data_IF_762446948946
#
_entry.id   IF_762446948946
#
_cell.length_a   1.000
_cell.length_b   1.000
_cell.length_c   1.000
_cell.angle_alpha   90.00
_cell.angle_beta   90.00
_cell.angle_gamma   90.00
#
_symmetry.space_group_name_H-M   'P 1'
#
loop_
_entity.id
_entity.type
_entity.pdbx_description
1 polymer ?
#
# COMPACT_ATOMS: atom_id res chain seq x y z
N UNK A 1 -26.13 23.25 -1.33
CA UNK A 1 -25.46 22.06 -2.13
C UNK A 1 -23.77 22.07 -2.20
N UNK A 2 -23.09 21.52 -1.51
CA UNK A 2 -21.64 21.54 -1.31
C UNK A 2 -21.51 20.09 -0.27
N UNK A 3 -21.27 18.81 -1.56
CA UNK A 3 -20.97 17.48 -1.19
C UNK A 3 -19.61 17.64 -1.28
N UNK A 4 -19.09 18.79 -0.58
CA UNK A 4 -17.70 18.98 -0.39
C UNK A 4 -17.03 17.42 0.00
N UNK A 5 -15.93 16.69 -1.05
CA UNK A 5 -15.33 15.50 -1.38
C UNK A 5 -14.57 15.49 -0.02
N UNK A 6 -14.94 15.58 0.98
CA UNK A 6 -14.03 15.57 1.94
C UNK A 6 -13.73 13.65 2.60
N UNK A 7 -13.04 13.34 1.94
CA UNK A 7 -12.83 12.33 2.61
C UNK A 7 -12.17 12.64 4.00
N UNK A 8 -12.74 11.82 5.03
CA UNK A 8 -12.45 12.04 6.28
C UNK A 8 -11.29 11.75 6.60
N UNK A 9 -10.69 12.45 7.35
CA UNK A 9 -9.22 12.11 7.79
C UNK A 9 -8.62 11.31 8.73
N UNK A 10 -10.14 11.17 9.43
CA UNK A 10 -10.12 10.24 10.51
C UNK A 10 -10.01 9.00 9.46
N UNK A 11 -11.20 8.85 8.90
CA UNK A 11 -11.39 6.97 7.88
C UNK A 11 -10.07 7.05 6.82
N UNK A 12 -9.39 8.24 6.51
CA UNK A 12 -7.69 7.97 6.12
C UNK A 12 -6.69 7.14 6.52
N UNK A 13 -6.64 7.74 8.41
CA UNK A 13 -5.61 7.28 9.15
C UNK A 13 -5.91 5.93 9.57
N UNK A 14 -7.57 5.82 9.63
CA UNK A 14 -7.93 4.10 9.93
C UNK A 14 -7.12 3.05 9.05
N UNK A 15 -7.40 3.32 7.47
CA UNK A 15 -7.47 3.03 6.54
C UNK A 15 -5.91 2.76 6.14
N UNK A 16 -5.31 3.77 6.24
CA UNK A 16 -3.79 3.81 6.35
C UNK A 16 -3.19 2.43 7.47
N UNK A 17 -3.97 2.81 8.93
CA UNK A 17 -3.28 1.97 10.30
C UNK A 17 -3.01 -0.05 9.67
N UNK A 18 -4.97 0.12 8.88
CA UNK A 18 -5.07 -1.12 8.60
C UNK A 18 -4.63 -1.90 7.39
N UNK A 19 -3.68 -0.96 6.70
CA UNK A 19 -3.29 -2.05 5.49
C UNK A 19 -1.36 -2.03 5.73
N UNK A 20 -1.33 -1.05 6.24
CA UNK A 20 0.36 -1.09 7.30
C UNK A 20 -0.05 -2.63 8.66
N UNK A 21 -1.36 -2.97 9.19
CA UNK A 21 -1.38 -4.33 9.60
C UNK A 21 -1.52 -5.54 8.66
N UNK A 22 -2.09 -5.36 7.67
CA UNK A 22 -2.22 -6.48 6.98
C UNK A 22 -0.86 -6.90 6.45
N UNK A 23 0.07 -5.76 5.68
CA UNK A 23 1.32 -6.05 5.51
C UNK A 23 2.70 -6.60 6.79
N UNK A 24 2.09 -6.47 7.90
CA UNK A 24 3.00 -7.11 8.85
C UNK A 24 2.34 -8.22 9.00
N UNK A 25 1.03 -8.42 9.01
CA UNK A 25 0.22 -9.81 9.05
C UNK A 25 0.98 -11.33 7.87
N UNK A 26 1.07 -10.07 6.77
CA UNK A 26 1.49 -11.08 5.73
C UNK A 26 3.24 -11.62 6.31
N UNK A 27 3.87 -10.84 6.37
CA UNK A 27 4.95 -10.78 6.47
C UNK A 27 4.94 -11.88 7.44
N UNK A 28 4.97 -11.51 9.19
CA UNK A 28 4.63 -12.92 9.84
C UNK A 28 4.20 -14.17 9.23
N UNK A 29 3.13 -14.14 8.55
CA UNK A 29 2.60 -15.12 8.14
C UNK A 29 3.34 -15.81 7.31
N UNK A 30 4.42 -15.49 5.96
CA UNK A 30 5.16 -15.83 5.38
C UNK A 30 6.69 -16.78 5.78
N UNK A 31 6.67 -15.80 7.25
CA UNK A 31 8.02 -16.42 7.49
C UNK A 31 8.01 -17.56 8.79
N UNK A 32 6.56 -17.40 9.02
CA UNK A 32 6.39 -19.22 9.83
C UNK A 32 5.95 -19.93 8.75
N UNK A 33 5.52 -19.78 7.41
CA UNK A 33 5.35 -20.72 6.32
C UNK A 33 6.34 -21.42 5.47
N UNK A 34 7.49 -20.26 5.82
CA UNK A 34 9.32 -20.69 5.41
C UNK A 34 9.85 -21.56 6.39
N UNK A 35 9.72 -21.32 7.29
CA UNK A 35 9.94 -22.13 8.82
C UNK A 35 9.32 -23.44 8.77
N UNK A 36 7.98 -23.71 8.52
CA UNK A 36 7.48 -24.92 8.20
C UNK A 36 7.67 -25.62 7.03
N UNK A 37 7.78 -25.27 6.26
CA UNK A 37 7.90 -25.79 4.66
C UNK A 37 9.80 -25.94 4.89
N UNK A 38 10.26 -25.21 4.99
CA UNK A 38 12.01 -26.06 5.82
C UNK A 38 12.11 -26.61 6.53
N UNK A 39 11.20 -27.35 7.29
CA UNK A 39 11.63 -28.29 8.48
C UNK A 39 11.22 -29.78 7.17
N UNK A 40 10.48 -29.76 6.45
CA UNK A 40 10.35 -30.35 5.45
C UNK A 40 11.74 -31.47 4.87
N UNK A 41 12.37 -30.72 4.74
CA UNK A 41 13.36 -30.94 3.91
C UNK A 41 14.11 -32.47 3.85
N UNK A 42 13.93 -33.17 5.26
CA UNK A 42 14.89 -34.13 5.80
C UNK A 42 13.82 -35.50 5.55
N UNK A 43 12.64 -34.58 5.12
CA UNK A 43 11.61 -36.23 5.06
C UNK A 43 11.81 -37.34 4.38
N UNK A 44 12.37 -37.01 3.32
CA UNK A 44 12.78 -38.49 2.24
C UNK A 44 13.94 -38.90 2.81
N UNK A 45 14.39 -38.83 4.13
CA UNK A 45 15.66 -39.54 4.48
C UNK A 45 16.65 -38.82 3.81
N UNK A 46 18.20 -39.53 4.06
CA UNK A 46 19.39 -39.41 3.86
C UNK A 46 20.16 -39.83 2.73
N UNK A 47 20.06 -41.19 2.99
CA UNK A 47 21.22 -42.07 2.03
C UNK A 47 20.66 -43.39 1.21
N UNK A 48 19.10 -43.78 1.52
CA UNK A 48 18.52 -44.75 0.93
C UNK A 48 18.31 -44.29 -0.72
N UNK A 49 18.07 -45.37 -1.13
CA UNK A 49 17.43 -45.54 -2.68
C UNK A 49 16.16 -44.86 -2.45
N UNK A 50 15.51 -44.53 -1.71
CA UNK A 50 14.37 -43.82 -1.61
C UNK A 50 14.50 -41.98 -1.86
N UNK A 51 15.43 -41.98 -0.44
CA UNK A 51 16.14 -40.91 -0.50
C UNK A 51 16.71 -40.20 -1.93
N UNK A 52 17.97 -41.09 -2.29
CA UNK A 52 18.55 -40.22 -3.27
C UNK A 52 17.02 -39.94 -4.69
N UNK A 53 16.45 -40.45 -5.00
CA UNK A 53 15.35 -40.30 -6.29
C UNK A 53 14.55 -38.90 -5.62
N UNK A 54 14.06 -39.05 -4.32
CA UNK A 54 13.11 -37.94 -3.80
C UNK A 54 13.62 -36.83 -3.31
N UNK A 55 14.87 -36.67 -2.57
CA UNK A 55 15.77 -35.84 -2.38
C UNK A 55 16.15 -34.33 -3.33
N UNK A 56 16.00 -34.77 -4.57
CA UNK A 56 15.88 -33.65 -6.13
C UNK A 56 14.30 -32.99 -5.96
N UNK A 57 13.69 -33.96 -5.92
CA UNK A 57 12.41 -33.36 -6.45
C UNK A 57 11.63 -32.73 -5.10
N UNK A 58 11.75 -32.88 -3.45
CA UNK A 58 11.43 -32.53 -2.30
C UNK A 58 12.17 -31.10 -2.66
N UNK A 59 13.61 -30.82 -2.87
CA UNK A 59 14.40 -29.31 -3.04
C UNK A 59 13.57 -28.94 -3.82
N UNK A 60 13.53 -29.36 -5.21
CA UNK A 60 12.27 -28.28 -6.49
C UNK A 60 11.27 -27.85 -5.54
N UNK A 61 10.13 -28.32 -5.13
CA UNK A 61 8.96 -28.71 -4.29
C UNK A 61 9.29 -27.32 -3.66
N UNK A 62 10.23 -27.47 -2.51
CA UNK A 62 9.98 -26.77 -0.98
C UNK A 62 10.93 -25.77 -1.53
N UNK A 63 11.57 -25.11 -2.29
CA UNK A 63 11.97 -23.94 -3.13
C UNK A 63 11.32 -23.40 -4.19
N UNK A 64 10.51 -23.97 -4.91
CA UNK A 64 8.77 -23.34 -5.42
C UNK A 64 7.85 -23.07 -4.39
N UNK A 65 7.83 -23.73 -3.33
CA UNK A 65 6.86 -23.38 -2.77
C UNK A 65 7.31 -21.85 -1.72
N UNK A 66 8.27 -21.94 -0.91
CA UNK A 66 8.95 -20.53 -0.23
C UNK A 66 9.08 -19.31 -1.60
N UNK A 67 9.27 -19.74 -2.97
CA UNK A 67 9.02 -18.47 -3.35
C UNK A 67 7.94 -17.97 -4.10
N UNK A 68 7.27 -18.96 -4.50
CA UNK A 68 5.39 -18.63 -4.28
C UNK A 68 4.99 -18.15 -3.25
N UNK A 69 5.58 -18.28 -2.04
CA UNK A 69 4.87 -17.50 -0.67
C UNK A 69 5.36 -16.33 -0.62
N UNK A 70 6.45 -15.82 -1.03
CA UNK A 70 7.16 -15.02 -0.58
C UNK A 70 6.69 -13.98 -1.93
N UNK A 71 6.58 -14.23 -3.02
CA UNK A 71 5.88 -13.62 -4.22
C UNK A 71 4.61 -13.53 -3.98
N UNK A 72 3.86 -13.76 -3.31
CA UNK A 72 2.50 -13.54 -2.57
C UNK A 72 2.21 -12.60 -1.41
N UNK A 73 3.19 -12.51 -0.67
CA UNK A 73 3.81 -11.68 0.12
C UNK A 73 3.94 -10.09 -0.27
N UNK A 74 4.86 -10.34 -1.13
CA UNK A 74 5.39 -9.10 -1.85
C UNK A 74 4.02 -8.54 -2.86
N UNK A 75 3.38 -9.35 -3.24
CA UNK A 75 2.07 -8.39 -3.78
C UNK A 75 1.28 -7.97 -2.64
N UNK A 76 0.84 -8.55 -1.67
CA UNK A 76 0.04 -7.92 -0.38
C UNK A 76 0.92 -6.57 -0.14
N UNK A 77 2.08 -6.48 0.18
CA UNK A 77 2.67 -5.51 1.02
C UNK A 77 2.44 -4.14 -0.58
N UNK A 78 2.87 -4.53 -2.05
CA UNK A 78 2.85 -3.74 -2.87
C UNK A 78 1.21 -3.47 -3.06
N UNK A 79 0.37 -4.00 -3.01
CA UNK A 79 -0.87 -3.60 -3.09
C UNK A 79 -1.25 -2.41 -1.96
N UNK A 80 -0.75 -3.11 -0.46
CA UNK A 80 -0.51 -2.19 0.82
C UNK A 80 -0.25 -0.18 0.36
N UNK A 81 1.21 -0.95 -0.52
CA UNK A 81 1.63 0.46 -0.66
C UNK A 81 1.33 1.37 -1.78
N UNK A 82 0.74 0.62 -2.89
CA UNK A 82 0.22 1.53 -3.91
C UNK A 82 -1.34 2.21 -3.25
N UNK A 83 -1.91 1.33 -2.64
CA UNK A 83 -3.08 2.50 -2.13
C UNK A 83 -2.61 3.59 -1.11
N UNK A 84 -1.76 3.36 0.20
CA UNK A 84 -1.10 4.58 0.50
C UNK A 84 -0.97 5.32 -0.06
N UNK A 85 0.30 5.19 -1.40
CA UNK A 85 0.28 6.19 -2.05
C UNK A 85 -0.29 6.74 -3.15
N UNK A 86 -1.49 5.68 -4.03
CA UNK A 86 -2.38 6.62 -4.13
C UNK A 86 -3.11 7.55 -3.39
N UNK A 87 -3.85 7.30 -1.95
CA UNK A 87 -4.31 7.96 -1.04
C UNK A 87 -3.67 9.06 -0.63
N UNK A 88 -2.10 9.52 -0.52
CA UNK A 88 -1.21 10.55 -0.35
C UNK A 88 -1.42 11.77 -1.51
N UNK A 89 -1.29 11.21 -2.67
CA UNK A 89 -1.97 11.81 -3.92
C UNK A 89 -3.14 12.66 -3.91
N UNK A 90 -4.14 11.66 -3.51
CA UNK A 90 -5.27 12.25 -3.55
C UNK A 90 -5.78 13.57 -1.82
N UNK A 91 -4.96 13.12 -1.07
CA UNK A 91 -5.00 14.21 0.15
C UNK A 91 -4.15 15.25 -0.39
N UNK A 92 -3.06 15.14 -1.01
CA UNK A 92 -2.28 16.38 -1.19
C UNK A 92 -2.78 17.11 -3.04
N UNK A 93 -3.40 16.60 -3.87
CA UNK A 93 -4.15 17.54 -4.67
C UNK A 93 -5.67 17.91 -4.45
N UNK A 94 -6.38 17.52 -2.91
CA UNK A 94 -7.23 18.26 -2.43
C UNK A 94 -7.14 19.20 -1.54
N UNK A 95 -5.94 19.51 -0.71
CA UNK A 95 -5.04 20.67 -0.13
C UNK A 95 -4.86 21.54 -0.83
N UNK A 96 -3.98 20.96 -2.35
CA UNK A 96 -3.94 22.07 -2.72
C UNK A 96 -5.07 22.84 -3.74
N UNK A 97 -5.88 22.06 -4.00
CA UNK A 97 -7.10 22.79 -4.66
C UNK A 97 -7.92 23.48 -3.68
N UNK A 98 -7.79 23.09 -2.48
CA UNK A 98 -8.27 24.04 -0.89
C UNK A 98 -7.73 25.56 -1.37
N UNK A 99 -6.22 25.24 -1.55
CA UNK A 99 -5.47 25.91 -0.67
C UNK A 99 -5.87 27.39 -2.17
N UNK A 100 -6.06 26.62 -3.62
CA UNK A 100 -5.95 27.55 -4.47
C UNK A 100 -7.20 28.07 -4.56
N UNK A 101 -8.50 27.60 -4.01
CA UNK A 101 -9.67 28.27 -4.13
C UNK A 101 -10.01 29.10 -2.85
N UNK A 102 -9.17 28.92 -1.72
CA UNK A 102 -9.16 30.07 -0.52
C UNK A 102 -8.31 31.30 -1.15
N UNK A 103 -6.91 30.92 -1.71
CA UNK A 103 -6.10 32.38 -2.62
C UNK A 103 -6.70 33.04 -3.38
N UNK A 104 -7.09 32.36 -4.81
CA UNK A 104 -8.74 32.63 -5.23
C UNK A 104 -9.84 34.21 -4.64
N UNK A 105 -10.18 33.16 -3.48
CA UNK A 105 -11.37 34.07 -2.86
C UNK A 105 -10.69 35.34 -2.34
N UNK A 106 -9.63 35.34 -1.79
CA UNK A 106 -9.04 36.72 -0.76
C UNK A 106 -8.46 37.47 -2.23
N UNK A 107 -7.61 37.34 -3.45
CA UNK A 107 -7.87 37.91 -4.75
C UNK A 107 -8.99 38.55 -5.19
N UNK A 108 -10.08 37.95 -4.82
CA UNK A 108 -11.36 38.23 -5.79
C UNK A 108 -12.11 38.88 -4.89
N UNK A 109 -11.72 39.64 -3.66
CA UNK A 109 -12.01 40.13 -2.54
C UNK A 109 -11.55 41.75 -2.99
N UNK A 110 -10.53 42.16 -3.68
CA UNK A 110 -9.84 43.32 -3.76
C UNK A 110 -9.92 44.13 -5.14
N UNK A 111 -10.73 43.38 -5.90
CA UNK A 111 -11.60 44.25 -7.22
C UNK A 111 -12.72 44.98 -6.91
N UNK A 112 -12.80 45.14 -5.52
CA UNK A 112 -14.27 46.56 -5.57
C UNK A 112 -13.32 47.68 -4.56
N UNK A 113 -12.78 48.49 -5.38
CA UNK A 113 -11.71 49.79 -5.19
C UNK A 113 -11.30 50.63 -5.71
N UNK A 114 -12.52 50.79 -6.96
CA UNK A 114 -12.05 52.23 -8.12
C UNK A 114 -13.38 52.27 -8.50
N UNK A 115 -14.30 52.89 -7.88
CA UNK A 115 -15.73 53.70 -8.69
C UNK A 115 -15.28 55.19 -8.59
N UNK A 116 -15.65 55.13 -10.15
CA UNK A 116 -15.96 56.70 -10.72
C UNK A 116 -15.47 58.01 -10.60
N UNK A 117 -14.89 58.59 -11.29
CA UNK A 117 -15.60 59.95 -11.59
C UNK A 117 -14.37 61.01 -11.82
N UNK A 118 -14.71 61.99 -13.47
CA UNK A 118 -13.98 63.10 -13.85
C UNK A 118 -13.63 63.24 -15.33
N UNK A 119 -14.55 64.12 -15.37
CA UNK A 119 -14.45 64.89 -17.13
C UNK A 119 -13.95 65.78 -16.96
N UNK A 120 -13.22 66.28 -18.20
CA UNK A 120 -12.83 67.43 -18.86
C UNK A 120 -12.09 66.94 -20.16
#
# INVERSE_FOLDING_TARGET
>A
MGNAYSASPAALIAGTRQIEQISRLANEMISEFITDVSATSRWPGHDDSYAKQMLPQEKEQREGTITTGSSLSEAIVGVGDGTLANLKSVVGTQNGVLGAIHDSDINSGDTDGGSHGGKH
#
